data_IF_430207084372
#
_entry.id   IF_430207084372
#
_cell.length_a   1.000
_cell.length_b   1.000
_cell.length_c   1.000
_cell.angle_alpha   90.00
_cell.angle_beta   90.00
_cell.angle_gamma   90.00
#
_symmetry.space_group_name_H-M   'P 1'
#
loop_
_entity.id
_entity.type
_entity.pdbx_description
1 polymer ?
#
# COMPACT_ATOMS: atom_id res chain seq x y z
N UNK A 1 2.28 12.30 12.89
CA UNK A 1 2.38 11.05 12.71
C UNK A 1 1.79 9.86 12.67
N UNK A 2 0.97 9.62 14.33
CA UNK A 2 -0.21 8.73 14.07
C UNK A 2 -0.93 8.47 13.26
N UNK A 3 -1.32 9.14 12.40
CA UNK A 3 -2.62 9.06 11.64
C UNK A 3 -1.79 8.56 10.32
N UNK A 4 -0.87 8.69 9.40
CA UNK A 4 0.13 7.77 8.49
C UNK A 4 0.69 6.87 8.82
N UNK A 5 0.50 6.34 9.93
CA UNK A 5 0.67 4.96 10.84
C UNK A 5 -0.27 4.09 10.47
N UNK A 6 -1.56 4.97 10.61
CA UNK A 6 -2.80 4.18 10.65
C UNK A 6 -3.11 3.87 8.92
N UNK A 7 -3.07 5.15 8.41
CA UNK A 7 -3.08 4.71 7.08
C UNK A 7 -1.92 3.94 6.59
N UNK A 8 -1.03 4.10 6.64
CA UNK A 8 0.08 2.63 6.17
C UNK A 8 -0.97 0.87 6.35
N UNK A 9 -1.35 0.67 7.66
CA UNK A 9 -1.92 -0.55 8.14
C UNK A 9 -3.07 -0.82 7.32
N UNK A 10 -4.02 0.54 7.06
CA UNK A 10 -5.22 0.83 6.89
C UNK A 10 -5.21 0.07 4.85
N UNK A 11 -4.03 0.99 4.29
CA UNK A 11 -3.62 0.92 3.06
C UNK A 11 -3.55 -1.13 2.99
N UNK A 12 -2.45 -1.14 3.39
CA UNK A 12 -1.84 -2.61 3.84
C UNK A 12 -3.22 -3.71 3.67
N UNK A 13 -3.97 -3.06 4.33
CA UNK A 13 -5.54 -3.96 4.58
C UNK A 13 -6.55 -3.97 3.49
N UNK A 14 -6.73 -3.11 2.62
CA UNK A 14 -7.11 -2.55 1.47
C UNK A 14 -6.96 -3.25 0.69
N UNK A 15 -5.13 -3.16 -0.10
CA UNK A 15 -4.75 -4.13 -1.00
C UNK A 15 -4.94 -5.26 -1.08
N UNK A 16 -5.20 -6.35 -0.03
CA UNK A 16 -5.39 -7.52 0.37
C UNK A 16 -6.68 -7.68 0.06
N UNK A 17 -7.95 -6.84 0.71
CA UNK A 17 -9.37 -7.10 0.73
C UNK A 17 -10.08 -6.63 -0.98
N UNK A 18 -9.36 -5.87 -1.79
CA UNK A 18 -9.59 -5.46 -2.61
C UNK A 18 -9.06 -6.09 -4.00
N UNK A 19 -8.15 -6.54 -3.59
CA UNK A 19 -6.70 -7.80 -4.47
C UNK A 19 -6.41 -6.17 -5.48
N UNK A 20 -5.81 -5.29 -4.70
CA UNK A 20 -5.15 -4.52 -5.68
C UNK A 20 -3.45 -5.17 -6.09
N UNK A 21 -3.36 -4.41 -6.89
CA UNK A 21 -1.88 -5.00 -7.64
C UNK A 21 -1.83 -4.32 -8.24
N UNK A 22 0.26 -4.74 -8.76
CA UNK A 22 1.12 -3.99 -9.42
C UNK A 22 2.02 -2.85 -9.11
N UNK A 23 1.94 -1.64 -9.62
CA UNK A 23 2.37 -0.43 -8.71
C UNK A 23 1.46 0.27 -8.27
N UNK A 24 1.58 0.69 -6.95
CA UNK A 24 1.26 1.23 -6.22
C UNK A 24 1.76 2.48 -5.55
N UNK A 25 0.61 3.78 -5.80
CA UNK A 25 1.46 4.72 -5.16
C UNK A 25 1.17 5.09 -4.21
N UNK A 26 1.43 5.61 -2.78
CA UNK A 26 0.70 5.91 -1.74
C UNK A 26 0.85 7.46 -1.22
N UNK A 27 0.42 8.52 -1.64
CA UNK A 27 0.40 10.46 -0.51
C UNK A 27 0.11 10.43 0.12
N UNK A 28 1.31 10.22 1.31
CA UNK A 28 1.14 10.41 2.87
C UNK A 28 0.96 12.14 3.13
N UNK A 29 0.08 12.42 4.31
CA UNK A 29 0.09 13.75 4.67
C UNK A 29 1.59 14.20 5.07
N UNK A 30 1.96 15.01 4.64
CA UNK A 30 3.50 15.78 5.07
C UNK A 30 4.20 15.45 6.55
N UNK A 31 5.30 14.94 6.12
CA UNK A 31 6.65 14.57 7.36
C UNK A 31 7.63 15.30 7.04
N UNK A 32 7.56 16.34 8.56
CA UNK A 32 8.62 17.36 8.64
C UNK A 32 9.65 16.36 8.61
N UNK A 33 9.81 15.68 9.57
CA UNK A 33 11.25 15.09 9.76
C UNK A 33 11.27 13.93 8.97
N UNK A 34 12.97 13.28 9.13
CA UNK A 34 13.14 11.99 8.33
C UNK A 34 12.70 10.86 9.14
N UNK A 35 12.96 11.10 9.95
CA UNK A 35 12.83 9.85 11.21
C UNK A 35 10.91 9.23 10.82
N UNK A 36 10.53 10.20 10.45
CA UNK A 36 8.76 10.16 10.59
C UNK A 36 8.70 9.66 8.76
N UNK A 37 9.34 9.49 8.24
CA UNK A 37 9.20 8.79 7.06
C UNK A 37 9.66 7.47 6.74
N UNK A 38 11.07 7.18 7.43
CA UNK A 38 11.72 5.94 8.01
C UNK A 38 10.44 5.73 8.32
N UNK A 39 9.65 5.48 9.90
CA UNK A 39 8.71 5.21 10.93
C UNK A 39 7.26 4.33 9.68
N UNK A 40 7.25 5.18 8.67
CA UNK A 40 6.18 4.93 7.72
C UNK A 40 6.67 4.06 6.69
N UNK A 41 8.04 3.67 6.32
CA UNK A 41 8.07 3.18 5.89
C UNK A 41 8.62 1.15 6.39
N UNK A 42 9.00 1.58 7.91
CA UNK A 42 8.73 -0.01 8.20
C UNK A 42 7.38 -0.01 8.68
N UNK A 43 6.39 0.40 8.92
CA UNK A 43 5.12 0.12 9.09
C UNK A 43 4.75 -0.23 7.89
N UNK A 44 4.65 0.04 7.02
CA UNK A 44 4.82 -0.70 5.65
C UNK A 44 5.12 -1.84 5.37
N UNK A 45 6.48 -1.62 5.58
CA UNK A 45 7.21 -3.24 5.45
C UNK A 45 6.70 -4.37 6.14
N UNK A 46 6.46 -4.02 7.21
CA UNK A 46 5.76 -4.82 8.14
C UNK A 46 4.17 -5.16 7.95
N UNK A 47 3.64 -4.42 7.34
CA UNK A 47 2.21 -4.79 7.17
C UNK A 47 2.16 -5.67 5.39
N UNK A 48 2.89 -5.09 4.84
CA UNK A 48 3.32 -6.03 3.45
C UNK A 48 3.79 -7.43 3.69
N UNK A 49 4.79 -7.67 4.37
CA UNK A 49 5.29 -9.04 4.74
C UNK A 49 3.66 -9.87 5.69
N UNK A 50 3.11 -9.62 5.91
CA UNK A 50 1.70 -10.22 6.35
C UNK A 50 0.74 -10.29 4.78
N UNK A 51 1.25 -9.82 4.23
CA UNK A 51 0.58 -10.55 2.78
C UNK A 51 0.57 -11.79 2.19
N UNK A 52 -0.46 -12.36 1.79
CA UNK A 52 -0.61 -13.84 1.25
C UNK A 52 0.21 -13.71 -0.46
N UNK A 53 0.10 -12.09 -0.85
CA UNK A 53 0.19 -12.41 -2.04
C UNK A 53 1.72 -11.56 -1.97
N UNK A 54 2.93 -11.88 -2.61
CA UNK A 54 4.28 -11.49 -2.99
C UNK A 54 4.25 -9.40 -2.65
N UNK A 55 4.31 -8.77 -1.73
CA UNK A 55 3.79 -7.35 -1.48
C UNK A 55 5.55 -6.82 -0.94
N UNK A 56 6.13 -6.16 -2.09
CA UNK A 56 7.31 -4.98 -1.61
C UNK A 56 7.00 -3.61 -1.04
N UNK A 57 7.74 -2.95 -0.52
CA UNK A 57 7.86 -1.31 -0.63
C UNK A 57 9.08 -1.15 -1.36
N UNK A 58 9.12 -0.61 -1.98
CA UNK A 58 10.37 -0.20 -2.47
C UNK A 58 10.90 1.17 -2.50
N UNK A 59 10.74 2.22 -2.05
CA UNK A 59 11.21 3.31 -1.82
C UNK A 59 10.15 4.79 -1.75
N UNK A 60 10.34 5.67 -1.35
CA UNK A 60 9.53 7.05 -1.30
C UNK A 60 10.49 7.75 -2.90
N UNK A 61 9.39 7.96 -3.50
CA UNK A 61 9.99 8.64 -4.92
C UNK A 61 10.07 10.15 -4.85
N UNK A 62 10.95 10.40 -5.81
CA UNK A 62 11.55 11.56 -5.30
C UNK A 62 10.46 13.26 -5.23
N UNK A 63 8.97 12.91 -5.50
CA UNK A 63 8.00 13.70 -5.38
C UNK A 63 7.85 13.54 -3.32
N UNK A 64 8.39 12.30 -2.93
CA UNK A 64 7.69 12.40 -1.69
C UNK A 64 6.57 11.03 -1.70
N UNK A 65 6.24 10.74 -2.76
CA UNK A 65 4.99 9.30 -2.73
C UNK A 65 5.79 7.91 -2.22
N UNK A 66 5.28 7.22 -1.26
CA UNK A 66 4.98 5.40 -1.42
C UNK A 66 5.09 4.93 -2.40
N UNK A 67 6.12 4.45 -2.87
CA UNK A 67 5.99 3.18 -3.79
C UNK A 67 6.12 2.30 -3.26
N UNK A 68 4.87 0.79 -3.90
CA UNK A 68 5.01 0.07 -3.83
C UNK A 68 4.83 -1.17 -4.64
N UNK A 69 5.05 -2.74 -4.81
CA UNK A 69 5.12 -3.39 -5.55
C UNK A 69 3.88 -4.49 -4.71
N UNK A 70 3.39 -5.02 -5.45
CA UNK A 70 2.28 -6.47 -4.80
C UNK A 70 2.19 -7.13 -6.35
N UNK A 71 2.39 -8.49 -6.68
CA UNK A 71 2.25 -9.56 -7.59
C UNK A 71 1.37 -9.58 -8.11
N UNK A 72 0.49 -9.53 -9.39
CA UNK A 72 -0.94 -9.35 -10.04
C UNK A 72 -1.09 -11.35 -10.18
N UNK A 73 -1.62 -11.70 -9.09
CA UNK A 73 -1.95 -13.30 -9.27
C UNK A 73 -3.91 -13.45 -9.58
N UNK A 74 -4.65 -12.39 -8.85
CA UNK A 74 -5.92 -12.80 -9.41
C UNK A 74 -6.86 -11.22 -10.20
N UNK A 75 -7.76 -10.94 -10.77
CA UNK A 75 -8.86 -9.79 -11.02
C UNK A 75 -8.84 -9.13 -9.62
N UNK A 76 -8.54 -7.77 -9.75
CA UNK A 76 -9.27 -6.73 -8.43
C UNK A 76 -10.65 -6.90 -8.77
N UNK A 77 -11.14 -7.28 -6.79
CA UNK A 77 -12.39 -6.60 -6.93
C UNK A 77 -13.94 -5.98 -7.65
N UNK A 78 -12.92 -4.89 -7.59
CA UNK A 78 -14.15 -3.90 -9.18
C UNK A 78 -14.44 -4.44 -10.29
N UNK A 79 -13.33 -4.88 -10.60
CA UNK A 79 -14.08 -5.92 -12.14
C UNK A 79 -14.52 -7.24 -11.83
N UNK A 80 -14.45 -8.17 -10.66
CA UNK A 80 -15.59 -9.06 -10.37
C UNK A 80 -16.93 -8.46 -9.95
N UNK A 81 -16.72 -7.72 -9.24
CA UNK A 81 -18.40 -7.15 -9.32
C UNK A 81 -19.05 -6.18 -10.35
N UNK A 82 -18.32 -5.92 -11.44
CA UNK A 82 -18.78 -5.49 -12.45
C UNK A 82 -19.44 -6.42 -13.61
N UNK A 83 -18.81 -7.58 -13.59
CA UNK A 83 -19.30 -8.96 -13.97
C UNK A 83 -20.77 -9.73 -13.62
N UNK A 84 -20.90 -9.29 -12.05
CA UNK A 84 -22.36 -9.82 -11.61
C UNK A 84 -23.09 -9.21 -11.59
N UNK A 85 -23.45 -7.81 -12.26
CA UNK A 85 -24.01 -7.27 -12.11
C UNK A 85 -24.36 -6.54 -14.47
N UNK A 86 -23.83 -7.69 -14.63
CA UNK A 86 -23.91 -7.58 -16.41
C UNK A 86 -24.89 -8.89 -16.80
#
# INVERSE_FOLDING_TARGET
MKINLEAAKEAARQLRLRNISGMILIDFIDMKKREHTAQVAEALRACLREDPVKADFVDFTKLGLAELTRKKEARPLVEQLRKTNA
#
